data_IF_006862653759
#
_entry.id   IF_006862653759
#
_cell.length_a   1.000
_cell.length_b   1.000
_cell.length_c   1.000
_cell.angle_alpha   90.00
_cell.angle_beta   90.00
_cell.angle_gamma   90.00
#
_symmetry.space_group_name_H-M   'P 1'
#
loop_
_entity.id
_entity.type
_entity.pdbx_description
1 polymer ?
#
# COMPACT_ATOMS: atom_id res chain seq x y z
N UNK A 1 90.85 10.26 18.29
CA UNK A 1 91.07 10.92 17.29
C UNK A 1 92.01 10.21 16.55
N UNK A 2 91.72 9.32 15.34
CA UNK A 2 92.27 9.18 14.14
C UNK A 2 91.64 8.39 13.18
N UNK A 3 91.37 8.85 12.15
CA UNK A 3 90.36 8.59 10.88
C UNK A 3 91.34 8.32 9.82
N UNK A 4 91.06 6.97 9.53
CA UNK A 4 91.93 6.86 7.98
C UNK A 4 90.59 5.91 7.18
N UNK A 5 89.70 5.92 6.75
CA UNK A 5 89.75 6.10 4.86
C UNK A 5 90.19 4.61 4.40
N UNK A 6 89.87 4.30 3.56
CA UNK A 6 88.64 4.60 2.74
C UNK A 6 88.94 3.42 1.26
N UNK A 7 88.04 2.40 0.83
CA UNK A 7 87.77 2.41 -0.66
C UNK A 7 88.34 0.69 -0.89
N UNK A 8 87.22 0.34 -1.88
CA UNK A 8 86.89 -0.05 -2.41
C UNK A 8 86.98 -1.19 -3.86
N UNK A 9 85.79 -1.74 -4.14
CA UNK A 9 85.61 -2.23 -5.58
C UNK A 9 86.82 -3.67 -6.14
N UNK A 10 86.38 -4.48 -6.39
CA UNK A 10 84.45 -5.68 -6.82
C UNK A 10 85.46 -6.64 -8.26
N UNK A 11 84.62 -7.73 -7.75
CA UNK A 11 85.32 -8.70 -8.20
C UNK A 11 84.18 -9.55 -9.42
N UNK A 12 83.30 -9.12 -9.69
CA UNK A 12 82.06 -10.31 -10.77
C UNK A 12 82.36 -11.52 -10.80
N UNK A 13 81.30 -12.14 -10.27
CA UNK A 13 80.11 -12.78 -11.10
C UNK A 13 80.36 -14.61 -11.44
N UNK A 14 79.76 -14.81 -11.08
CA UNK A 14 79.15 -16.39 -11.54
C UNK A 14 79.76 -18.16 -11.24
N UNK A 15 79.40 -18.51 -10.34
CA UNK A 15 78.39 -20.25 -10.15
C UNK A 15 77.26 -20.27 -9.21
N UNK A 16 76.07 -19.53 -9.24
CA UNK A 16 74.72 -20.10 -9.94
C UNK A 16 75.32 -21.72 -9.78
N UNK A 17 74.17 -22.77 -9.30
CA UNK A 17 74.17 -23.70 -8.86
C UNK A 17 73.68 -24.36 -7.59
N UNK A 18 73.15 -24.36 -6.50
CA UNK A 18 71.23 -24.38 -7.04
C UNK A 18 70.91 -23.81 -5.71
N UNK A 19 71.10 -22.79 -5.17
CA UNK A 19 70.50 -22.38 -3.81
C UNK A 19 68.83 -21.73 -3.71
N UNK A 20 68.51 -22.38 -4.97
CA UNK A 20 67.11 -22.39 -4.91
C UNK A 20 66.69 -24.16 -5.06
N UNK A 21 67.59 -25.06 -5.05
CA UNK A 21 67.14 -26.05 -4.24
C UNK A 21 66.64 -26.40 -3.35
N UNK A 22 67.17 -25.80 -1.86
CA UNK A 22 67.07 -25.78 -0.95
C UNK A 22 65.49 -24.81 -0.52
N UNK A 23 65.14 -24.19 -1.47
CA UNK A 23 63.70 -23.90 -1.15
C UNK A 23 62.51 -24.81 -2.00
N UNK A 24 62.96 -25.81 -2.77
CA UNK A 24 62.61 -26.95 -3.62
C UNK A 24 62.38 -28.26 -2.60
N UNK A 25 63.55 -28.33 -1.79
CA UNK A 25 63.50 -29.34 -0.44
C UNK A 25 62.61 -28.79 0.43
N UNK A 26 62.33 -27.67 0.79
CA UNK A 26 61.45 -27.72 1.76
C UNK A 26 59.87 -27.42 1.57
N UNK A 27 59.94 -27.40 0.04
CA UNK A 27 58.32 -27.38 -0.51
C UNK A 27 58.50 -28.78 -1.43
N UNK A 28 59.28 -30.34 -0.79
CA UNK A 28 58.73 -31.21 -0.78
C UNK A 28 58.42 -32.25 0.62
N UNK A 29 58.49 -31.59 1.48
CA UNK A 29 57.79 -32.19 2.83
C UNK A 29 56.77 -30.86 3.34
N UNK A 30 56.46 -30.03 2.47
CA UNK A 30 55.05 -29.78 3.12
C UNK A 30 53.93 -30.58 1.96
N UNK A 31 53.90 -31.51 1.38
CA UNK A 31 52.90 -32.31 0.94
C UNK A 31 52.93 -33.58 1.72
N UNK A 32 52.46 -33.24 3.17
CA UNK A 32 52.36 -34.17 4.37
C UNK A 32 50.27 -33.67 3.65
N UNK A 33 50.09 -34.41 2.91
CA UNK A 33 48.64 -35.34 2.34
C UNK A 33 48.14 -35.48 3.78
N UNK A 34 47.29 -34.45 4.69
CA UNK A 34 46.87 -35.05 5.84
C UNK A 34 45.12 -34.40 5.54
N UNK A 35 44.40 -35.57 4.96
CA UNK A 35 43.41 -35.52 4.99
C UNK A 35 42.36 -34.39 3.64
N UNK A 36 43.07 -34.97 2.66
CA UNK A 36 41.89 -33.93 1.74
C UNK A 36 39.97 -34.26 1.64
N UNK A 37 40.13 -35.67 2.20
CA UNK A 37 38.65 -35.76 2.56
C UNK A 37 38.23 -35.01 3.49
N UNK A 38 38.84 -34.94 4.72
CA UNK A 38 38.44 -34.26 5.60
C UNK A 38 38.23 -32.74 5.50
N UNK A 39 39.42 -32.29 4.45
CA UNK A 39 38.57 -30.94 4.38
C UNK A 39 37.44 -30.34 3.34
N UNK A 40 37.39 -31.91 2.42
CA UNK A 40 36.35 -31.74 1.59
C UNK A 40 34.90 -31.65 2.32
N UNK A 41 34.98 -32.96 2.94
CA UNK A 41 33.57 -33.06 4.55
C UNK A 41 33.64 -31.95 5.23
N UNK A 42 34.61 -31.06 5.40
CA UNK A 42 34.69 -29.80 6.48
C UNK A 42 33.58 -28.99 5.40
N UNK A 43 33.90 -28.39 4.45
CA UNK A 43 33.51 -27.70 3.61
C UNK A 43 32.24 -28.14 2.89
N UNK A 44 31.97 -28.43 2.86
CA UNK A 44 30.58 -29.60 2.36
C UNK A 44 30.09 -29.38 3.79
N UNK A 45 29.94 -29.72 4.59
CA UNK A 45 29.61 -29.43 5.99
C UNK A 45 29.01 -27.90 6.14
N UNK A 46 30.56 -27.12 6.23
CA UNK A 46 30.21 -25.44 6.26
C UNK A 46 29.43 -25.21 5.58
N UNK A 47 29.36 -25.52 3.97
CA UNK A 47 28.76 -24.92 2.62
C UNK A 47 26.62 -25.64 3.10
N UNK A 48 27.00 -26.75 3.43
CA UNK A 48 25.31 -27.40 4.08
C UNK A 48 24.65 -26.68 4.88
N UNK A 49 25.93 -26.50 6.22
CA UNK A 49 24.76 -25.63 7.33
C UNK A 49 24.60 -24.36 7.00
N UNK A 50 25.50 -23.32 6.25
CA UNK A 50 25.20 -22.36 5.69
C UNK A 50 23.86 -22.29 4.77
N UNK A 51 24.13 -22.55 4.01
CA UNK A 51 22.46 -23.28 3.03
C UNK A 51 21.11 -23.71 3.74
N UNK A 52 21.40 -24.28 5.08
CA UNK A 52 20.23 -24.69 5.87
C UNK A 52 19.71 -23.34 6.63
N UNK A 53 20.78 -22.80 7.35
CA UNK A 53 20.79 -21.59 7.65
C UNK A 53 20.04 -20.61 6.85
N UNK A 54 20.66 -20.42 5.47
CA UNK A 54 19.41 -19.33 4.73
C UNK A 54 18.63 -20.08 4.31
N UNK A 55 18.02 -20.78 4.44
CA UNK A 55 16.53 -21.75 3.71
C UNK A 55 16.05 -21.31 5.43
N UNK A 56 16.28 -22.09 6.80
CA UNK A 56 15.55 -21.50 7.50
C UNK A 56 15.41 -19.58 7.95
N UNK A 57 15.91 -18.86 7.11
CA UNK A 57 15.99 -17.52 6.86
C UNK A 57 14.80 -16.78 6.60
N UNK A 58 14.96 -17.55 4.95
CA UNK A 58 13.61 -17.18 4.09
C UNK A 58 12.31 -17.78 4.90
N UNK A 59 12.10 -18.68 5.07
CA UNK A 59 11.17 -19.40 5.85
C UNK A 59 10.53 -18.77 6.94
N UNK A 60 11.79 -18.23 7.64
CA UNK A 60 11.20 -17.27 8.92
C UNK A 60 10.68 -15.98 8.24
N UNK A 61 11.49 -15.21 7.39
CA UNK A 61 11.21 -14.28 6.45
C UNK A 61 9.86 -14.23 6.14
N UNK A 62 9.69 -14.93 5.13
CA UNK A 62 8.42 -15.54 4.44
C UNK A 62 7.04 -15.26 5.25
N UNK A 63 7.14 -16.04 6.84
CA UNK A 63 5.93 -15.78 7.85
C UNK A 63 6.02 -14.35 8.33
N UNK A 64 7.49 -13.83 8.38
CA UNK A 64 6.85 -12.86 9.23
C UNK A 64 6.18 -11.37 7.87
N UNK A 65 6.49 -11.71 6.62
CA UNK A 65 6.05 -10.79 5.66
C UNK A 65 4.75 -11.30 5.69
N UNK A 66 3.96 -11.90 5.71
CA UNK A 66 2.40 -12.67 5.56
C UNK A 66 1.72 -12.03 7.23
N UNK A 67 2.47 -12.27 8.04
CA UNK A 67 1.95 -11.87 9.39
C UNK A 67 1.75 -10.07 9.19
N UNK A 68 2.78 -9.55 8.79
CA UNK A 68 2.45 -8.11 8.20
C UNK A 68 1.35 -7.54 7.18
N UNK A 69 1.60 -8.90 6.25
CA UNK A 69 0.26 -8.50 5.03
C UNK A 69 -1.04 -8.96 6.14
N UNK A 70 -1.04 -9.57 6.70
CA UNK A 70 -2.45 -9.64 7.77
C UNK A 70 -3.02 -8.63 8.17
N UNK A 71 -1.97 -8.27 9.45
CA UNK A 71 -2.18 -6.69 10.03
C UNK A 71 -2.72 -5.63 9.01
N UNK A 72 -2.05 -5.42 7.88
CA UNK A 72 -1.88 -4.42 6.36
C UNK A 72 -3.64 -4.60 5.87
N UNK A 73 -3.81 -5.75 5.70
CA UNK A 73 -5.31 -6.03 4.98
C UNK A 73 -5.52 -5.90 6.30
N UNK A 74 -5.99 -6.21 7.50
CA UNK A 74 -7.02 -6.06 8.64
C UNK A 74 -7.15 -4.39 8.80
N UNK A 75 -6.39 -3.52 8.93
CA UNK A 75 -6.34 -2.03 8.75
C UNK A 75 -6.90 -1.58 7.39
N UNK A 76 -6.17 -1.89 6.24
CA UNK A 76 -7.45 -1.76 4.86
C UNK A 76 -8.79 -1.79 5.00
N UNK A 77 -8.90 -3.35 5.37
CA UNK A 77 -10.81 -3.31 5.87
C UNK A 77 -11.20 -2.46 6.64
N UNK A 78 -10.76 -1.89 7.50
CA UNK A 78 -11.21 -0.46 8.73
C UNK A 78 -11.01 0.52 7.83
N UNK A 79 -10.83 0.93 6.71
CA UNK A 79 -10.82 1.93 6.40
C UNK A 79 -12.24 2.54 5.27
N UNK A 80 -12.77 1.71 5.32
CA UNK A 80 -14.22 1.63 5.20
C UNK A 80 -15.25 2.43 6.05
N UNK A 81 -14.75 2.46 7.20
CA UNK A 81 -15.45 3.46 8.23
C UNK A 81 -14.72 4.43 8.58
N UNK A 82 -13.84 5.23 7.77
CA UNK A 82 -13.10 6.96 8.41
C UNK A 82 -13.07 6.72 6.90
N UNK A 83 -13.73 8.21 6.52
CA UNK A 83 -13.52 9.27 5.23
C UNK A 83 -11.63 9.10 4.98
N UNK A 84 -11.69 8.66 3.66
CA UNK A 84 -10.04 7.97 3.11
C UNK A 84 -9.75 9.56 2.46
N UNK A 85 -9.03 9.89 3.23
CA UNK A 85 -8.17 11.37 2.99
C UNK A 85 -6.78 10.91 2.09
N UNK A 86 -6.86 9.86 1.36
CA UNK A 86 -5.12 9.70 0.94
C UNK A 86 -4.71 8.37 1.23
N UNK A 87 -4.96 8.04 2.46
CA UNK A 87 -4.65 6.83 3.21
C UNK A 87 -4.50 5.47 2.94
N UNK A 88 -5.52 5.34 2.01
CA UNK A 88 -5.99 4.55 1.33
C UNK A 88 -5.18 3.88 0.32
N UNK A 89 -4.39 4.82 -0.24
CA UNK A 89 -3.64 4.40 -1.48
C UNK A 89 -2.37 4.31 -1.17
N UNK A 90 -1.85 4.54 0.31
CA UNK A 90 -0.82 4.82 0.85
C UNK A 90 -0.33 3.07 2.01
N UNK A 91 -1.69 2.59 1.80
CA UNK A 91 -1.81 1.40 2.45
C UNK A 91 -1.97 0.47 1.22
N UNK A 92 -2.95 0.37 0.22
CA UNK A 92 -2.31 0.01 -1.06
C UNK A 92 -1.01 -0.26 -1.25
N UNK A 93 -0.60 0.52 -1.62
CA UNK A 93 0.99 0.49 -2.11
C UNK A 93 2.01 -0.24 -1.19
N UNK A 94 1.56 -0.22 0.45
CA UNK A 94 1.92 -0.78 1.21
C UNK A 94 1.69 -2.46 1.11
N UNK A 95 0.58 -2.82 1.40
CA UNK A 95 0.53 -4.31 0.97
C UNK A 95 0.92 -4.92 -0.58
N UNK A 96 0.99 -3.96 -2.16
CA UNK A 96 1.41 -4.41 -2.90
C UNK A 96 3.22 -5.00 -3.20
N UNK A 97 3.43 -3.80 -2.14
CA UNK A 97 5.06 -3.95 -1.99
C UNK A 97 5.55 -5.46 -1.40
N UNK A 98 4.47 -5.74 0.08
CA UNK A 98 5.09 -6.75 0.75
C UNK A 98 4.26 -8.28 -0.06
N UNK A 99 3.24 -8.41 -1.02
CA UNK A 99 2.65 -9.37 -1.38
C UNK A 99 4.41 -9.71 -2.81
N UNK A 100 4.61 -8.31 -3.53
CA UNK A 100 5.61 -8.33 -4.52
C UNK A 100 7.21 -9.14 -3.29
N UNK A 101 7.39 -8.82 -2.04
CA UNK A 101 8.33 -9.03 -0.98
C UNK A 101 8.41 -10.82 -1.15
N UNK A 102 7.26 -11.36 -0.95
CA UNK A 102 6.58 -12.64 -0.60
C UNK A 102 6.75 -13.73 -1.49
N UNK A 103 6.71 -12.87 -2.67
CA UNK A 103 7.21 -13.29 -4.31
C UNK A 103 8.33 -13.43 -4.76
N UNK A 104 9.36 -12.50 -4.17
CA UNK A 104 10.69 -12.90 -3.98
C UNK A 104 11.13 -13.63 -3.36
N UNK A 105 10.51 -13.79 -2.19
CA UNK A 105 11.27 -15.31 -1.29
C UNK A 105 10.39 -16.22 -1.31
N UNK A 106 9.71 -16.52 -2.38
CA UNK A 106 9.04 -17.52 -2.99
C UNK A 106 10.05 -18.02 -3.85
N UNK A 107 10.09 -17.05 -4.92
CA UNK A 107 11.40 -17.23 -6.12
C UNK A 107 12.74 -17.94 -5.60
N UNK A 108 13.30 -17.28 -4.19
CA UNK A 108 14.68 -17.56 -3.87
C UNK A 108 14.14 -18.90 -3.13
N UNK A 109 13.21 -19.40 -2.38
CA UNK A 109 12.84 -21.34 -2.14
C UNK A 109 13.03 -22.16 -3.31
N UNK A 110 11.74 -21.44 -4.35
CA UNK A 110 12.46 -22.22 -5.69
C UNK A 110 13.36 -22.47 -6.64
N UNK A 111 14.29 -21.86 -6.23
CA UNK A 111 15.53 -22.01 -6.53
C UNK A 111 16.67 -22.60 -6.04
N UNK A 112 16.12 -22.65 -4.32
CA UNK A 112 16.67 -24.05 -3.92
C UNK A 112 16.47 -25.14 -3.91
N UNK A 113 15.24 -25.42 -4.33
CA UNK A 113 14.62 -26.73 -4.65
C UNK A 113 15.17 -27.20 -5.80
N UNK A 114 15.20 -26.19 -6.91
CA UNK A 114 15.61 -26.72 -7.97
C UNK A 114 17.50 -27.27 -7.97
N UNK A 115 18.29 -26.84 -7.15
CA UNK A 115 19.51 -26.49 -6.52
C UNK A 115 19.84 -28.02 -5.78
N UNK A 116 18.33 -28.82 -5.53
CA UNK A 116 18.92 -30.44 -4.78
C UNK A 116 17.82 -29.50 -3.17
N UNK A 117 17.46 -28.92 -3.03
CA UNK A 117 16.78 -28.39 -1.59
C UNK A 117 16.39 -29.96 -0.79
N UNK A 118 16.47 -29.33 0.27
CA UNK A 118 15.11 -30.66 1.00
C UNK A 118 14.11 -30.75 1.15
N UNK A 119 13.37 -32.04 0.71
CA UNK A 119 11.65 -32.04 0.43
C UNK A 119 10.47 -31.46 1.50
N UNK A 120 11.32 -30.94 2.33
CA UNK A 120 10.93 -30.07 3.70
C UNK A 120 10.69 -28.56 3.34
N UNK A 121 11.85 -28.25 2.15
CA UNK A 121 11.51 -26.69 1.98
C UNK A 121 10.12 -26.74 0.53
N UNK A 122 10.58 -27.72 0.20
CA UNK A 122 9.69 -27.98 -1.22
C UNK A 122 7.99 -27.56 -0.48
N UNK A 123 7.37 -28.39 0.31
CA UNK A 123 6.57 -28.81 1.02
C UNK A 123 5.62 -27.10 1.18
N UNK A 124 7.08 -26.96 2.22
CA UNK A 124 7.08 -25.29 2.93
C UNK A 124 6.61 -24.12 1.65
N UNK A 125 7.69 -24.46 0.60
CA UNK A 125 7.01 -23.44 -0.45
C UNK A 125 6.05 -23.64 -1.24
N UNK A 126 5.11 -24.83 -1.38
CA UNK A 126 3.89 -24.86 -2.16
C UNK A 126 3.04 -24.22 -1.26
N UNK A 127 3.00 -24.54 0.35
CA UNK A 127 2.30 -23.85 1.15
C UNK A 127 2.66 -22.05 1.25
N UNK A 128 3.55 -21.52 1.21
CA UNK A 128 3.72 -20.63 0.94
C UNK A 128 2.82 -19.40 -0.45
N UNK A 129 3.45 -20.79 -1.76
CA UNK A 129 2.53 -20.17 -3.02
C UNK A 129 0.78 -20.15 -2.70
N UNK A 130 0.64 -21.00 -2.21
CA UNK A 130 -1.43 -21.01 -1.81
C UNK A 130 -1.11 -19.74 -1.40
N UNK A 131 -0.70 -19.53 0.49
CA UNK A 131 -0.99 -18.50 0.94
C UNK A 131 -0.94 -17.13 0.38
N UNK A 132 -0.28 -17.09 -0.61
CA UNK A 132 0.42 -15.91 -1.25
C UNK A 132 -0.84 -15.98 -2.92
N UNK A 133 -1.62 -16.45 -3.24
CA UNK A 133 -2.18 -16.72 -4.17
C UNK A 133 -3.81 -15.97 -3.51
N UNK A 134 -4.22 -16.80 -2.02
CA UNK A 134 -5.08 -16.34 -2.03
C UNK A 134 -5.06 -15.04 -1.28
N UNK A 135 -4.04 -14.44 -0.47
CA UNK A 135 -3.83 -13.02 -0.11
C UNK A 135 -3.98 -12.38 -1.27
N UNK A 136 -3.24 -12.49 -2.21
CA UNK A 136 -3.61 -11.46 -3.55
C UNK A 136 -4.76 -11.50 -4.19
N UNK A 137 -5.46 -12.45 -3.85
CA UNK A 137 -7.02 -12.97 -4.55
C UNK A 137 -8.20 -12.03 -3.47
N UNK A 138 -7.77 -12.08 -2.21
CA UNK A 138 -8.65 -11.76 -1.11
C UNK A 138 -7.92 -10.23 -1.41
N UNK A 139 -6.77 -9.34 -1.46
CA UNK A 139 -6.53 -8.20 -1.58
C UNK A 139 -7.49 -7.24 -3.05
N UNK A 140 -7.86 -8.47 -4.38
CA UNK A 140 -8.00 -7.29 -5.52
C UNK A 140 -9.36 -7.48 -4.64
N UNK A 141 -10.22 -8.64 -3.95
CA UNK A 141 -11.39 -8.18 -3.55
C UNK A 141 -11.67 -7.14 -2.79
N UNK A 142 -10.75 -6.95 -1.98
CA UNK A 142 -10.70 -5.70 -1.07
C UNK A 142 -11.30 -4.53 -2.28
N UNK A 143 -10.24 -4.06 -2.86
CA UNK A 143 -10.26 -3.24 -3.68
C UNK A 143 -11.09 -2.79 -4.43
N UNK A 144 -11.79 -3.80 -5.03
CA UNK A 144 -12.93 -3.92 -5.90
C UNK A 144 -14.52 -3.58 -5.08
N UNK A 145 -14.67 -3.96 -3.67
CA UNK A 145 -15.46 -3.99 -2.93
C UNK A 145 -14.96 -2.22 -2.05
N UNK A 146 -13.81 -2.04 -2.11
CA UNK A 146 -13.74 -0.44 -1.70
C UNK A 146 -13.97 0.20 -2.64
N UNK A 147 -13.38 0.40 -4.23
CA UNK A 147 -14.08 1.43 -5.34
C UNK A 147 -15.61 1.28 -5.61
N UNK A 148 -15.95 -0.38 -5.71
CA UNK A 148 -17.87 -0.02 -6.00
C UNK A 148 -18.47 1.09 -4.48
N UNK A 149 -17.97 0.86 -3.34
CA UNK A 149 -18.58 2.02 -2.32
C UNK A 149 -18.40 3.12 -2.59
N UNK A 150 -16.79 3.50 -2.30
CA UNK A 150 -16.64 5.17 -3.09
C UNK A 150 -17.29 5.19 -4.26
N UNK A 151 -17.45 4.61 -5.57
CA UNK A 151 -18.30 5.32 -6.45
C UNK A 151 -20.09 5.16 -6.05
N UNK A 152 -20.06 4.54 -5.41
CA UNK A 152 -22.02 4.93 -4.56
C UNK A 152 -21.76 5.80 -3.25
N UNK A 153 -20.78 6.39 -2.98
CA UNK A 153 -20.72 7.26 -1.96
C UNK A 153 -20.49 8.71 -2.79
N UNK A 154 -19.68 8.94 -4.25
CA UNK A 154 -19.68 9.71 -4.92
C UNK A 154 -20.99 9.87 -5.65
N UNK A 155 -21.64 9.34 -6.07
CA UNK A 155 -23.22 9.23 -6.28
C UNK A 155 -24.32 10.15 -5.31
N UNK A 156 -24.22 9.48 -3.98
CA UNK A 156 -25.16 10.09 -3.27
C UNK A 156 -24.79 11.58 -2.68
N UNK A 157 -23.38 11.84 -2.97
CA UNK A 157 -22.97 12.95 -2.84
C UNK A 157 -23.21 14.18 -4.20
N UNK A 158 -23.36 13.80 -5.02
CA UNK A 158 -24.02 14.07 -6.43
C UNK A 158 -25.41 14.37 -6.13
N UNK A 159 -26.38 13.55 -5.42
CA UNK A 159 -27.38 13.79 -5.45
C UNK A 159 -27.83 14.61 -4.35
N UNK A 160 -27.33 15.11 -3.08
CA UNK A 160 -27.03 15.73 -2.29
C UNK A 160 -26.91 17.30 -2.31
N UNK A 161 -25.82 17.43 -3.59
CA UNK A 161 -25.38 18.71 -3.47
C UNK A 161 -26.37 19.24 -4.99
N UNK A 162 -27.38 18.26 -5.54
CA UNK A 162 -28.47 18.34 -6.61
C UNK A 162 -29.87 18.67 -6.09
N UNK A 163 -29.76 18.08 -4.57
CA UNK A 163 -30.94 18.92 -3.47
C UNK A 163 -30.73 20.15 -3.01
N UNK A 164 -29.61 20.47 -2.70
CA UNK A 164 -29.39 21.61 -2.41
C UNK A 164 -29.48 22.84 -3.20
N UNK A 165 -28.75 22.69 -4.80
CA UNK A 165 -28.77 23.00 -5.61
C UNK A 165 -30.42 23.55 -5.81
N UNK A 166 -31.51 22.82 -5.55
CA UNK A 166 -32.82 23.03 -6.03
C UNK A 166 -33.51 23.78 -4.81
N UNK A 167 -33.07 23.46 -3.03
CA UNK A 167 -33.19 24.38 -2.79
C UNK A 167 -32.87 25.68 -2.58
N UNK A 168 -31.84 25.83 -3.07
CA UNK A 168 -31.30 27.58 -3.27
C UNK A 168 -31.97 28.17 -4.51
N UNK A 169 -32.50 27.31 -5.41
CA UNK A 169 -33.54 27.77 -6.32
C UNK A 169 -34.56 27.93 -5.83
N UNK A 170 -35.26 27.57 -5.07
CA UNK A 170 -36.55 27.26 -4.53
C UNK A 170 -36.33 28.69 -3.16
N UNK A 171 -35.56 28.81 -2.62
CA UNK A 171 -35.44 30.30 -1.49
C UNK A 171 -35.64 30.90 -2.24
N UNK A 172 -34.99 31.68 -3.81
CA UNK A 172 -35.01 32.58 -4.12
C UNK A 172 -36.82 32.66 -5.09
N UNK A 173 -37.29 31.82 -5.34
CA UNK A 173 -38.79 31.78 -5.32
C UNK A 173 -39.99 31.47 -4.47
N UNK A 174 -39.41 30.90 -3.36
CA UNK A 174 -39.92 31.02 -2.49
C UNK A 174 -40.89 32.35 -1.79
N UNK A 175 -40.12 33.15 -2.08
CA UNK A 175 -40.40 34.74 -1.93
C UNK A 175 -41.62 35.66 -3.09
N UNK A 176 -41.57 34.61 -3.77
CA UNK A 176 -42.58 34.99 -5.34
C UNK A 176 -43.61 34.48 -4.98
N UNK A 177 -43.43 32.62 -4.96
CA UNK A 177 -44.88 32.48 -4.35
C UNK A 177 -45.89 33.31 -3.55
N UNK A 178 -44.92 32.85 -1.99
CA UNK A 178 -45.61 33.51 -1.23
C UNK A 178 -46.06 34.96 -0.73
N UNK A 179 -45.67 35.53 -1.83
CA UNK A 179 -45.91 37.20 -2.71
C UNK A 179 -47.56 36.78 -2.73
N UNK A 180 -46.92 36.12 -3.79
CA UNK A 180 -48.54 36.02 -4.98
C UNK A 180 -49.54 35.55 -4.09
N UNK A 181 -49.66 34.44 -3.06
CA UNK A 181 -50.06 33.82 -2.26
C UNK A 181 -51.23 35.19 -1.56
N UNK A 182 -50.01 35.94 -1.00
CA UNK A 182 -50.90 36.75 0.37
C UNK A 182 -51.37 38.07 -0.69
N UNK A 183 -50.46 38.31 -1.74
CA UNK A 183 -51.48 39.18 -2.52
C UNK A 183 -53.05 38.40 -2.95
N UNK A 184 -53.17 37.51 -3.31
CA UNK A 184 -54.55 36.66 -3.26
C UNK A 184 -55.17 36.64 -2.09
N UNK A 185 -54.81 36.71 -1.02
CA UNK A 185 -55.73 37.12 0.41
C UNK A 185 -56.07 38.67 -0.13
N UNK A 186 -55.14 39.35 0.40
CA UNK A 186 -55.03 40.80 0.10
C UNK A 186 -56.62 41.08 -1.15
N UNK A 187 -56.22 40.47 -1.97
CA UNK A 187 -57.47 40.94 -2.96
C UNK A 187 -58.68 40.85 -2.87
N UNK A 188 -59.07 39.03 -1.93
CA UNK A 188 -60.16 38.10 -1.42
C UNK A 188 -60.70 39.16 -0.46
N UNK A 189 -59.66 39.79 0.75
CA UNK A 189 -60.31 40.71 1.75
C UNK A 189 -61.09 41.77 1.06
N UNK A 190 -60.31 42.65 -0.04
CA UNK A 190 -60.65 43.85 -0.44
C UNK A 190 -61.62 43.87 -1.07
N UNK A 191 -62.42 42.93 -2.09
CA UNK A 191 -63.62 42.68 -2.73
C UNK A 191 -64.50 42.37 -1.54
N UNK A 192 -64.82 41.61 -0.21
CA UNK A 192 -65.48 41.42 0.83
C UNK A 192 -65.47 42.61 1.02
N UNK A 193 -64.58 43.73 1.58
CA UNK A 193 -65.18 45.25 1.93
C UNK A 193 -65.47 46.35 0.91
N UNK A 194 -65.42 45.80 0.08
CA UNK A 194 -66.13 46.83 -1.22
C UNK A 194 -67.21 46.24 -1.25
N UNK A 195 -67.85 45.27 -1.39
CA UNK A 195 -68.97 44.48 -1.01
C UNK A 195 -70.09 45.25 0.26
N UNK A 196 -69.49 45.00 1.37
CA UNK A 196 -69.88 45.86 2.21
C UNK A 196 -70.15 47.61 2.11
N UNK A 197 -69.25 48.25 1.51
CA UNK A 197 -69.54 49.46 1.18
C UNK A 197 -70.62 49.71 -0.25
N UNK A 198 -71.02 48.75 -1.20
CA UNK A 198 -71.73 48.63 -1.94
C UNK A 198 -73.09 48.54 -1.40
N UNK A 199 -73.16 47.58 -0.62
CA UNK A 199 -74.25 47.11 0.36
C UNK A 199 -75.07 48.43 1.25
N UNK A 200 -74.13 48.81 1.44
CA UNK A 200 -74.59 49.79 2.44
C UNK A 200 -74.54 51.48 1.58
N UNK A 201 -74.38 51.27 0.55
CA UNK A 201 -74.29 52.46 -0.34
C UNK A 201 -76.30 52.40 -1.29
N UNK A 202 -76.24 50.84 -1.10
CA UNK A 202 -77.56 50.37 -1.69
C UNK A 202 -78.13 50.52 -0.87
N UNK A 203 -78.66 50.43 0.46
CA UNK A 203 -79.38 50.55 1.59
C UNK A 203 -79.45 52.14 1.53
N UNK A 204 -78.62 52.92 1.85
CA UNK A 204 -78.58 54.51 1.57
C UNK A 204 -79.63 54.92 0.30
N UNK A 205 -79.19 54.34 -0.70
CA UNK A 205 -80.46 54.49 -1.89
C UNK A 205 -81.71 54.30 -1.64
N UNK A 206 -81.91 53.17 -1.11
CA UNK A 206 -83.26 52.41 -0.68
C UNK A 206 -83.90 53.39 0.07
N UNK A 207 -83.20 53.77 1.46
CA UNK A 207 -83.81 54.43 2.54
C UNK A 207 -84.17 56.24 2.05
N UNK A 208 -83.04 56.69 0.69
CA UNK A 208 -83.61 58.27 -0.07
C UNK A 208 -84.61 58.18 -0.64
N UNK A 209 -85.29 56.53 -1.64
CA UNK A 209 -86.25 56.17 -1.93
C UNK A 209 -87.48 55.99 -1.87
N UNK A 210 -87.40 56.06 -0.61
CA UNK A 210 -88.90 55.74 0.37
C UNK A 210 -89.37 56.82 0.80
N UNK A 211 -88.79 58.08 1.05
CA UNK A 211 -88.83 59.14 1.70
C UNK A 211 -89.60 60.30 0.98
N UNK A 212 -89.08 60.05 -0.45
CA UNK A 212 -90.63 61.17 -1.16
C UNK A 212 -91.36 60.90 -1.65
#
# INVERSE_FOLDING_TARGET
MLMLQGGEYEGRKKKLIDDENLRLFLLDEAETILDDEATRWWLFSTRRKSSDAAQSKAVSLARKIEAQLDEQMHSYRRLFSTKSDGAESDLEAGIDLLLRQLQQVNAQMQAWICSGGSEMVSHTLTRHQEILQDLTQEFDRHRSSLRTKQEHALLLEDFKEFDRARLDLESGDGSTKQALLNEHVGINRNTAQIDGVISQAHATLVLYCCCG
#
